data_IF_802644831954
#
_entry.id   IF_802644831954
#
_cell.length_a   1.000
_cell.length_b   1.000
_cell.length_c   1.000
_cell.angle_alpha   90.00
_cell.angle_beta   90.00
_cell.angle_gamma   90.00
#
_symmetry.space_group_name_H-M   'P 1'
#
loop_
_entity.id
_entity.type
_entity.pdbx_description
1 polymer ?
#
# COMPACT_ATOMS: atom_id res chain seq x y z
N UNK A 1 28.47 57.13 -13.06
CA UNK A 1 28.01 56.40 -14.20
C UNK A 1 28.02 55.13 -14.55
N UNK A 2 29.42 54.74 -13.71
CA UNK A 2 29.15 53.22 -13.94
C UNK A 2 28.13 52.48 -13.35
N UNK A 3 27.83 52.69 -11.96
CA UNK A 3 27.05 52.17 -11.23
C UNK A 3 25.60 52.21 -11.59
N UNK A 4 24.93 53.28 -12.47
CA UNK A 4 24.16 53.52 -13.50
C UNK A 4 23.89 52.42 -14.34
N UNK A 5 24.96 52.16 -15.36
CA UNK A 5 25.46 51.32 -16.70
C UNK A 5 24.90 49.92 -15.99
N UNK A 6 25.90 49.86 -14.91
CA UNK A 6 25.60 48.31 -14.27
C UNK A 6 24.31 47.46 -13.82
N UNK A 7 23.33 48.30 -13.30
CA UNK A 7 21.74 48.68 -13.21
C UNK A 7 21.23 48.31 -14.36
N UNK A 8 21.60 49.15 -15.42
CA UNK A 8 20.57 49.56 -16.44
C UNK A 8 21.08 47.81 -17.67
N UNK A 9 22.14 47.42 -16.96
CA UNK A 9 22.95 45.96 -17.32
C UNK A 9 22.08 44.95 -17.17
N UNK A 10 22.03 44.93 -15.53
CA UNK A 10 21.44 43.85 -14.95
C UNK A 10 19.84 44.02 -15.17
N UNK A 11 19.27 44.93 -15.36
CA UNK A 11 17.82 45.32 -15.49
C UNK A 11 17.35 44.66 -16.48
N UNK A 12 18.30 45.03 -18.01
CA UNK A 12 17.37 44.17 -19.13
C UNK A 12 18.30 42.77 -19.24
N UNK A 13 18.91 42.37 -18.82
CA UNK A 13 19.28 40.77 -18.33
C UNK A 13 18.43 40.29 -17.94
N UNK A 14 18.02 41.07 -16.57
CA UNK A 14 16.68 40.24 -16.13
C UNK A 14 15.83 39.78 -17.25
N UNK A 15 15.30 41.14 -17.37
CA UNK A 15 13.98 41.28 -18.77
C UNK A 15 14.12 40.16 -19.67
N UNK A 16 15.86 39.96 -20.32
CA UNK A 16 15.62 39.41 -21.36
C UNK A 16 15.86 37.53 -20.66
N UNK A 17 16.23 37.49 -19.55
CA UNK A 17 16.55 35.80 -19.21
C UNK A 17 15.47 35.55 -18.73
N UNK A 18 14.18 36.47 -18.06
CA UNK A 18 12.62 36.12 -17.69
C UNK A 18 12.16 36.20 -19.21
N UNK A 19 12.26 36.62 -20.11
CA UNK A 19 11.48 36.41 -21.43
C UNK A 19 12.16 35.30 -22.28
N UNK A 20 13.33 34.68 -22.23
CA UNK A 20 13.66 33.25 -23.16
C UNK A 20 14.16 32.48 -21.94
N UNK A 21 13.81 32.75 -21.17
CA UNK A 21 13.73 31.11 -20.21
C UNK A 21 12.75 30.34 -20.89
N UNK A 22 13.14 29.08 -20.93
CA UNK A 22 12.17 27.95 -21.46
C UNK A 22 11.25 28.08 -20.47
N UNK A 23 10.11 28.14 -20.48
CA UNK A 23 8.62 27.31 -20.22
C UNK A 23 8.69 26.59 -19.18
N UNK A 24 8.20 26.14 -18.03
CA UNK A 24 8.44 24.65 -17.11
C UNK A 24 7.79 23.54 -17.95
N UNK A 25 9.01 22.85 -18.32
CA UNK A 25 8.29 21.75 -19.54
C UNK A 25 7.99 20.66 -18.56
N UNK A 26 8.20 21.10 -17.52
CA UNK A 26 7.55 19.67 -16.46
C UNK A 26 6.25 19.82 -15.58
N UNK A 27 5.56 21.43 -15.80
CA UNK A 27 4.86 21.94 -14.80
C UNK A 27 3.09 21.19 -14.71
N UNK A 28 3.05 20.75 -15.85
CA UNK A 28 2.13 20.27 -16.27
C UNK A 28 1.64 18.55 -15.71
N UNK A 29 3.25 17.79 -15.72
CA UNK A 29 3.44 16.79 -15.26
C UNK A 29 3.45 16.60 -13.76
N UNK A 30 3.93 17.87 -13.46
CA UNK A 30 3.38 18.06 -12.07
C UNK A 30 2.10 17.92 -11.13
N UNK A 31 1.77 18.69 -11.81
CA UNK A 31 0.38 18.96 -11.44
C UNK A 31 -0.71 17.96 -11.13
N UNK A 32 -0.06 16.76 -12.38
CA UNK A 32 -1.07 15.42 -13.06
C UNK A 32 -0.66 14.93 -11.58
N UNK A 33 0.86 14.35 -11.23
CA UNK A 33 1.37 13.67 -10.38
C UNK A 33 0.54 14.14 -8.78
N UNK A 34 0.57 15.85 -8.41
CA UNK A 34 0.31 16.30 -7.38
C UNK A 34 -1.60 16.25 -7.20
N UNK A 35 -2.10 15.74 -8.30
CA UNK A 35 -3.40 15.69 -7.96
C UNK A 35 -3.74 14.08 -7.72
N UNK A 36 -2.88 13.35 -8.90
CA UNK A 36 -3.12 12.16 -8.17
C UNK A 36 -2.78 11.26 -7.07
N UNK A 37 -2.00 11.99 -6.21
CA UNK A 37 -1.20 11.69 -5.15
C UNK A 37 -2.47 12.27 -3.61
N UNK A 38 -2.57 13.68 -3.99
CA UNK A 38 -4.15 13.84 -3.52
C UNK A 38 -5.15 12.76 -3.82
N UNK A 39 -5.70 12.32 -4.74
CA UNK A 39 -6.16 11.52 -4.54
C UNK A 39 -6.47 9.65 -4.41
N UNK A 40 -4.98 10.14 -4.29
CA UNK A 40 -4.49 8.48 -3.69
C UNK A 40 -5.02 8.78 -2.01
N UNK A 41 -4.57 9.60 -1.73
CA UNK A 41 -4.51 9.64 -0.08
C UNK A 41 -5.90 9.79 0.40
N UNK A 42 -6.85 10.64 -0.52
CA UNK A 42 -8.31 10.70 -0.57
C UNK A 42 -8.89 9.61 0.10
N UNK A 43 -8.86 8.58 -0.64
CA UNK A 43 -9.36 7.21 -1.07
C UNK A 43 -8.84 6.19 0.12
N UNK A 44 -7.73 6.50 0.23
CA UNK A 44 -6.76 5.36 1.32
C UNK A 44 -7.36 5.65 2.72
N UNK A 45 -7.49 7.15 3.11
CA UNK A 45 -8.02 7.69 4.24
C UNK A 45 -10.03 7.26 4.21
N UNK A 46 -10.56 7.37 2.62
CA UNK A 46 -11.93 7.19 3.61
C UNK A 46 -11.90 5.54 3.48
N UNK A 47 -11.32 4.67 2.86
CA UNK A 47 -11.02 3.41 2.91
C UNK A 47 -10.63 2.88 4.91
N UNK A 48 -9.67 3.55 5.15
CA UNK A 48 -9.26 3.70 6.42
C UNK A 48 -10.53 3.80 7.23
N UNK A 49 -10.98 4.88 7.46
CA UNK A 49 -11.73 5.39 8.61
C UNK A 49 -13.03 5.37 8.34
N UNK A 50 -13.22 4.58 7.33
CA UNK A 50 -14.81 4.28 6.97
C UNK A 50 -15.03 2.88 7.13
N UNK A 51 -16.61 2.10 7.59
CA UNK A 51 -16.89 0.65 7.11
C UNK A 51 -17.39 1.04 5.10
N UNK A 52 -17.06 -0.50 5.02
CA UNK A 52 -17.00 -0.83 3.77
C UNK A 52 -16.95 -2.19 3.23
N UNK A 53 -17.41 -2.51 2.37
CA UNK A 53 -17.66 -4.52 1.84
C UNK A 53 -16.00 -4.00 0.88
N UNK A 54 -15.56 -4.94 1.56
CA UNK A 54 -14.09 -5.85 0.23
C UNK A 54 -14.57 -7.11 -0.23
N UNK A 55 -15.39 -7.73 -0.47
CA UNK A 55 -16.06 -9.07 -0.98
C UNK A 55 -17.54 -9.53 -0.17
N UNK A 56 -18.34 -8.50 -0.33
CA UNK A 56 -19.96 -9.17 -0.68
C UNK A 56 -20.12 -10.36 -0.54
N UNK A 57 -19.91 -11.26 -1.76
CA UNK A 57 -19.83 -12.53 -1.95
C UNK A 57 -18.86 -13.28 -0.81
N UNK A 58 -18.20 -12.75 -0.49
CA UNK A 58 -17.18 -14.00 0.97
C UNK A 58 -17.70 -12.95 2.34
N UNK A 59 -18.58 -12.34 2.04
CA UNK A 59 -18.77 -11.80 4.02
C UNK A 59 -17.92 -10.89 4.19
N UNK A 60 -17.09 -10.39 3.71
CA UNK A 60 -15.63 -9.57 4.02
C UNK A 60 -16.38 -8.02 4.12
N UNK A 61 -16.22 -7.71 5.03
CA UNK A 61 -16.17 -6.35 5.79
C UNK A 61 -14.84 -5.63 6.11
N UNK A 62 -14.80 -4.45 5.70
CA UNK A 62 -13.94 -3.44 6.38
C UNK A 62 -13.85 -2.67 7.31
N UNK A 63 -13.10 -2.65 8.64
CA UNK A 63 -13.66 -2.42 9.80
C UNK A 63 -12.57 -1.00 9.90
N UNK A 64 -13.21 0.43 10.41
CA UNK A 64 -12.18 1.46 10.48
C UNK A 64 -11.33 1.09 11.34
N UNK A 65 -9.78 1.94 10.97
CA UNK A 65 -8.64 1.69 11.69
C UNK A 65 -8.77 1.46 13.63
N UNK A 66 -9.61 2.25 13.76
CA UNK A 66 -9.37 2.66 15.46
C UNK A 66 -10.58 1.98 16.23
N UNK A 67 -11.67 1.17 15.07
CA UNK A 67 -12.46 0.05 15.92
C UNK A 67 -11.48 -0.97 15.72
N UNK A 68 -10.98 -1.38 14.89
CA UNK A 68 -10.42 -2.71 14.54
C UNK A 68 -9.05 -2.42 15.78
N UNK A 69 -8.27 -1.63 16.29
CA UNK A 69 -7.59 -1.76 17.37
C UNK A 69 -8.39 -1.62 18.24
N UNK A 70 -9.23 -1.04 19.25
CA UNK A 70 -10.23 -1.01 20.14
C UNK A 70 -10.72 -2.76 20.43
N UNK A 71 -11.21 -3.38 18.95
CA UNK A 71 -11.18 -5.14 19.43
C UNK A 71 -9.86 -5.65 19.75
N UNK A 72 -8.88 -5.28 18.92
CA UNK A 72 -7.81 -6.06 19.25
C UNK A 72 -7.34 -6.03 20.72
N UNK A 73 -7.08 -4.44 21.58
CA UNK A 73 -6.95 -4.39 23.03
C UNK A 73 -8.14 -4.82 23.57
N UNK A 74 -9.34 -5.60 23.16
CA UNK A 74 -10.18 -5.76 23.56
C UNK A 74 -9.85 -7.56 24.47
N UNK A 75 -9.18 -7.95 23.29
CA UNK A 75 -9.11 -9.61 22.70
C UNK A 75 -7.91 -9.56 23.61
N UNK A 76 -6.95 -9.04 23.40
CA UNK A 76 -5.73 -8.97 24.08
C UNK A 76 -5.59 -8.91 26.04
N UNK A 77 -6.72 -8.68 26.13
CA UNK A 77 -7.07 -8.34 28.06
C UNK A 77 -6.59 -9.88 28.32
N UNK A 78 -7.24 -10.83 27.29
CA UNK A 78 -6.42 -12.10 28.29
C UNK A 78 -4.80 -12.71 27.12
N UNK A 79 -4.14 -12.35 26.97
CA UNK A 79 -3.35 -12.73 26.38
C UNK A 79 -2.73 -14.16 26.00
N UNK A 80 -3.74 -15.46 26.28
CA UNK A 80 -3.76 -16.46 26.39
C UNK A 80 -4.82 -16.94 25.43
N UNK A 81 -5.77 -16.53 25.77
CA UNK A 81 -7.17 -16.50 25.20
C UNK A 81 -6.47 -15.71 24.06
N UNK A 82 -6.65 -14.44 23.50
CA UNK A 82 -5.89 -14.10 22.24
C UNK A 82 -5.61 -14.49 21.43
N UNK A 83 -3.71 -15.16 21.64
CA UNK A 83 -2.96 -16.47 21.53
C UNK A 83 -3.48 -17.27 20.78
N UNK A 84 -4.80 -17.77 21.45
CA UNK A 84 -4.79 -19.00 20.83
C UNK A 84 -6.02 -18.88 20.18
N UNK A 85 -6.82 -17.98 19.83
CA UNK A 85 -7.98 -17.25 18.88
C UNK A 85 -6.97 -16.79 17.62
N UNK A 86 -6.03 -16.10 17.84
CA UNK A 86 -5.13 -15.78 16.50
C UNK A 86 -4.39 -17.27 15.81
N UNK A 87 -4.02 -18.22 16.66
CA UNK A 87 -3.50 -20.05 16.29
C UNK A 87 -4.70 -20.19 15.63
N UNK A 88 -6.23 -20.73 16.08
CA UNK A 88 -7.28 -20.90 15.52
C UNK A 88 -7.30 -20.37 14.16
N UNK A 89 -7.66 -19.12 14.22
CA UNK A 89 -7.88 -18.53 13.04
C UNK A 89 -6.73 -18.44 11.64
N UNK A 90 -5.28 -18.69 11.98
CA UNK A 90 -4.44 -19.07 11.17
C UNK A 90 -4.71 -20.43 10.47
N UNK A 91 -4.95 -21.41 11.72
CA UNK A 91 -4.93 -23.05 11.31
C UNK A 91 -6.50 -23.01 10.24
N UNK A 92 -7.18 -22.38 10.46
CA UNK A 92 -8.27 -22.03 9.48
C UNK A 92 -7.98 -21.31 8.00
N UNK A 93 -7.34 -20.23 7.99
CA UNK A 93 -6.87 -19.90 7.11
C UNK A 93 -5.94 -20.37 6.00
N UNK A 94 -4.89 -21.31 6.82
CA UNK A 94 -3.76 -22.10 5.83
C UNK A 94 -4.29 -23.35 4.98
N UNK A 95 -4.21 -23.71 3.93
CA UNK A 95 -4.50 -24.45 2.74
C UNK A 95 -3.87 -25.54 3.32
N UNK A 96 -4.49 -26.69 3.67
CA UNK A 96 -3.65 -27.67 3.53
C UNK A 96 -2.78 -28.30 2.90
N UNK A 97 -1.44 -28.25 3.19
CA UNK A 97 -0.15 -28.54 2.95
C UNK A 97 -0.68 -29.81 1.63
N UNK A 98 0.44 -29.61 0.27
CA UNK A 98 0.23 -30.68 -0.59
C UNK A 98 1.02 -31.76 -0.14
N UNK A 99 0.40 -33.14 0.37
CA UNK A 99 0.86 -34.01 0.89
C UNK A 99 2.11 -34.52 -0.01
N UNK A 100 3.13 -34.75 0.79
CA UNK A 100 4.33 -34.89 -0.41
C UNK A 100 3.99 -36.04 -1.03
N UNK A 101 4.55 -36.55 -2.56
CA UNK A 101 3.98 -37.09 -3.04
C UNK A 101 4.23 -38.88 -2.01
N UNK A 102 3.38 -39.74 -2.21
CA UNK A 102 3.63 -41.55 -1.37
C UNK A 102 5.01 -42.05 -2.23
N UNK A 103 5.69 -42.04 -1.48
CA UNK A 103 6.98 -42.55 -2.28
C UNK A 103 5.82 -43.69 -2.76
N UNK A 104 6.37 -44.24 -3.89
CA UNK A 104 5.76 -45.74 -4.52
C UNK A 104 6.63 -46.67 -4.22
N UNK A 105 5.82 -47.75 -3.09
CA UNK A 105 6.36 -48.63 -2.34
C UNK A 105 6.93 -49.54 -4.09
N UNK A 106 8.06 -49.75 -4.09
CA UNK A 106 8.50 -51.07 -5.58
C UNK A 106 7.57 -52.01 -5.16
N UNK A 107 6.91 -52.75 -6.46
CA UNK A 107 5.94 -54.48 -6.97
C UNK A 107 6.85 -54.93 -5.68
N UNK A 108 6.68 -55.82 -4.49
CA UNK A 108 6.86 -57.28 -4.42
C UNK A 108 7.26 -58.56 -5.33
N UNK A 109 8.50 -58.33 -5.75
CA UNK A 109 8.10 -59.46 -6.81
C UNK A 109 7.51 -61.15 -6.04
N UNK A 110 7.57 -61.80 -7.20
CA UNK A 110 6.62 -62.66 -7.06
C UNK A 110 7.51 -63.62 -6.21
N UNK A 111 6.85 -64.28 -4.97
CA UNK A 111 6.98 -65.20 -4.00
C UNK A 111 7.21 -66.62 -4.52
N UNK A 112 8.33 -67.51 -5.46
CA UNK A 112 8.11 -68.62 -5.30
C UNK A 112 8.17 -69.54 -4.29
N UNK A 113 7.87 -70.55 -4.77
CA UNK A 113 7.17 -72.00 -4.18
C UNK A 113 8.27 -73.02 -4.69
#
# INVERSE_FOLDING_TARGET
>A
MIVILFLLMAGAVGVMYRHAAPGPVEATRWAERATNLAQLNRRAREQLESFGWVSQERGVVRLPITRAMELVVSEWQDPAAGRSNLIARMQKALPPMPQAPAATNPPAGPKAK
#
